data_IF_818010446017
#
_entry.id   IF_818010446017
#
_cell.length_a   1.000
_cell.length_b   1.000
_cell.length_c   1.000
_cell.angle_alpha   90.00
_cell.angle_beta   90.00
_cell.angle_gamma   90.00
#
_symmetry.space_group_name_H-M   'P 1'
#
loop_
_entity.id
_entity.type
_entity.pdbx_description
1 polymer ?
#
# COMPACT_ATOMS: atom_id res chain seq x y z
N UNK A 1 5.21 -0.76 16.16
CA UNK A 1 5.53 -0.62 17.68
C UNK A 1 5.90 -1.42 18.90
N UNK A 2 6.46 -2.42 18.26
CA UNK A 2 7.61 -3.55 19.47
C UNK A 2 8.39 -3.15 20.42
N UNK A 3 9.93 -2.23 19.16
CA UNK A 3 10.93 -1.65 19.78
C UNK A 3 10.51 -0.59 20.30
N UNK A 4 10.10 0.85 20.14
CA UNK A 4 9.33 1.89 20.83
C UNK A 4 9.15 1.79 22.29
N UNK A 5 8.52 0.08 22.23
CA UNK A 5 8.34 -0.76 23.57
C UNK A 5 8.87 -1.21 24.79
N UNK A 6 10.00 -1.13 24.03
CA UNK A 6 11.37 -1.41 24.81
C UNK A 6 11.47 -3.19 24.10
N UNK A 7 11.11 -3.92 23.64
CA UNK A 7 11.09 -5.04 22.81
C UNK A 7 12.53 -5.56 22.12
N UNK A 8 13.29 -6.42 22.54
CA UNK A 8 13.90 -6.98 21.56
C UNK A 8 14.00 -7.18 19.80
N UNK A 9 15.04 -6.75 19.48
CA UNK A 9 14.65 -7.00 17.57
C UNK A 9 14.00 -8.48 17.64
N UNK A 10 14.82 -9.44 17.93
CA UNK A 10 14.91 -10.62 17.84
C UNK A 10 13.46 -11.04 18.69
N UNK A 11 12.46 -10.79 19.27
CA UNK A 11 11.43 -10.81 19.86
C UNK A 11 10.22 -10.09 18.92
N UNK A 12 10.68 -8.90 18.29
CA UNK A 12 9.41 -8.56 17.94
C UNK A 12 9.48 -9.08 16.33
N UNK A 13 10.36 -9.69 16.14
CA UNK A 13 10.44 -10.68 14.46
C UNK A 13 10.15 -12.04 14.64
N UNK A 14 10.14 -12.64 15.90
CA UNK A 14 9.20 -13.79 15.76
C UNK A 14 7.75 -14.06 15.80
N UNK A 15 7.29 -12.55 16.10
CA UNK A 15 6.09 -12.36 15.63
C UNK A 15 5.35 -11.55 14.64
N UNK A 16 6.28 -11.05 13.81
CA UNK A 16 6.06 -10.32 12.82
C UNK A 16 5.56 -11.05 11.81
N UNK A 17 6.10 -12.32 11.23
CA UNK A 17 5.33 -13.11 10.18
C UNK A 17 3.75 -13.58 10.78
N UNK A 18 3.56 -13.48 11.33
CA UNK A 18 2.69 -13.74 11.81
C UNK A 18 1.26 -12.94 11.75
N UNK A 19 1.55 -11.72 11.73
CA UNK A 19 0.93 -11.00 11.14
C UNK A 19 0.32 -10.30 9.77
N UNK A 20 1.87 -11.15 9.25
CA UNK A 20 1.53 -10.68 7.73
C UNK A 20 0.61 -12.01 6.89
N UNK A 21 -0.08 -11.19 5.83
CA UNK A 21 -1.27 -11.91 5.69
C UNK A 21 -0.94 -12.55 4.24
N UNK A 22 0.27 -11.36 3.35
CA UNK A 22 0.41 -12.07 2.01
C UNK A 22 1.72 -13.43 2.19
N UNK A 23 1.45 -14.20 1.36
CA UNK A 23 2.28 -15.11 1.07
C UNK A 23 3.62 -14.95 1.17
N UNK A 24 3.75 -14.14 -0.32
CA UNK A 24 5.16 -13.70 -0.17
C UNK A 24 5.92 -13.02 -0.02
N UNK A 25 5.34 -12.13 1.08
CA UNK A 25 6.39 -10.95 2.90
C UNK A 25 6.24 -11.93 3.75
N UNK A 26 5.42 -13.05 4.06
CA UNK A 26 5.38 -13.92 4.83
C UNK A 26 6.65 -14.89 5.30
N UNK A 27 7.25 -15.22 3.90
CA UNK A 27 8.16 -15.79 3.72
C UNK A 27 9.54 -14.85 3.17
N UNK A 28 9.34 -13.93 2.92
CA UNK A 28 10.45 -13.10 3.17
C UNK A 28 10.56 -12.37 5.13
N UNK A 29 9.69 -12.42 5.54
CA UNK A 29 9.80 -12.20 6.76
C UNK A 29 10.27 -13.13 7.76
N UNK A 30 9.92 -14.35 7.75
CA UNK A 30 10.24 -15.45 8.03
C UNK A 30 11.77 -16.11 7.48
N UNK A 31 12.50 -15.37 6.39
CA UNK A 31 13.78 -15.38 5.89
C UNK A 31 14.27 -14.28 7.26
N UNK A 32 13.71 -13.60 7.07
CA UNK A 32 14.66 -12.63 7.66
C UNK A 32 14.83 -13.11 9.16
N UNK A 33 13.65 -13.32 9.94
CA UNK A 33 14.06 -14.29 11.69
C UNK A 33 15.10 -15.11 11.44
N UNK A 34 14.54 -16.30 10.46
CA UNK A 34 15.56 -16.96 10.31
C UNK A 34 17.39 -16.04 10.78
N UNK A 35 17.52 -15.46 9.42
CA UNK A 35 18.84 -14.55 9.62
C UNK A 35 19.00 -14.33 10.63
N UNK A 36 18.26 -13.45 11.40
CA UNK A 36 18.37 -12.77 13.00
C UNK A 36 18.74 -13.79 13.89
N UNK A 37 17.84 -15.14 14.08
CA UNK A 37 18.04 -15.93 14.76
C UNK A 37 19.49 -17.08 14.73
N UNK A 38 19.88 -16.56 13.47
CA UNK A 38 21.77 -17.26 13.21
C UNK A 38 22.55 -16.71 13.59
N UNK A 39 22.51 -15.46 14.00
CA UNK A 39 23.18 -14.01 15.01
C UNK A 39 23.72 -13.30 13.82
N UNK A 40 23.09 -13.54 12.40
CA UNK A 40 22.97 -12.14 11.57
C UNK A 40 22.76 -10.71 12.22
N UNK A 41 23.32 -9.51 11.70
CA UNK A 41 23.19 -8.16 12.10
C UNK A 41 21.79 -8.00 11.45
N UNK A 42 20.65 -6.98 12.27
CA UNK A 42 19.35 -7.07 11.84
C UNK A 42 19.15 -6.51 10.43
N UNK A 43 20.05 -5.51 9.77
CA UNK A 43 20.55 -5.08 8.18
C UNK A 43 20.69 -6.39 7.42
N UNK A 44 21.42 -7.11 8.03
CA UNK A 44 21.69 -7.99 6.77
C UNK A 44 20.72 -9.31 6.94
N UNK A 45 20.01 -9.33 7.75
CA UNK A 45 18.94 -10.37 7.84
C UNK A 45 17.57 -9.53 6.88
N UNK A 46 17.39 -7.96 6.96
CA UNK A 46 16.71 -7.35 6.03
C UNK A 46 17.20 -7.32 4.51
N UNK A 47 18.45 -7.08 4.28
CA UNK A 47 19.07 -6.92 3.00
C UNK A 47 18.66 -8.48 2.26
N UNK A 48 18.69 -9.96 2.76
CA UNK A 48 18.77 -10.96 2.21
C UNK A 48 17.56 -11.22 2.20
N UNK A 49 16.77 -11.19 3.02
CA UNK A 49 15.43 -11.35 3.16
C UNK A 49 14.47 -10.41 2.54
N UNK A 50 14.88 -9.73 2.09
CA UNK A 50 14.55 -8.41 0.09
C UNK A 50 13.05 -8.26 0.64
N UNK A 51 12.66 -7.93 1.80
CA UNK A 51 11.51 -7.76 2.60
C UNK A 51 10.97 -6.20 2.68
N UNK A 52 12.21 -5.28 2.34
CA UNK A 52 11.78 -4.12 2.18
C UNK A 52 12.88 -3.12 0.62
N UNK A 53 12.33 -1.88 0.23
CA UNK A 53 12.93 -1.63 -1.04
C UNK A 53 14.43 -1.73 -0.61
N UNK A 54 15.46 -1.19 -1.81
CA UNK A 54 16.80 -1.03 -1.69
C UNK A 54 16.92 0.21 -1.02
N UNK A 55 16.35 1.13 -1.22
CA UNK A 55 16.00 3.02 -0.55
C UNK A 55 15.58 2.29 1.01
N UNK A 56 14.95 2.18 1.51
CA UNK A 56 14.91 1.24 3.31
C UNK A 56 15.75 0.65 3.38
N UNK A 57 16.13 -0.49 2.97
CA UNK A 57 17.11 -1.69 3.58
C UNK A 57 18.46 -0.43 3.63
N UNK A 58 18.97 0.23 2.81
CA UNK A 58 20.06 1.20 3.58
C UNK A 58 19.82 1.82 4.56
N UNK A 59 18.69 2.53 4.50
CA UNK A 59 18.12 3.40 5.72
C UNK A 59 18.59 2.30 6.93
N UNK A 60 18.10 1.35 7.45
CA UNK A 60 17.90 0.22 8.25
C UNK A 60 19.41 0.16 8.54
N UNK A 61 20.57 0.00 7.64
CA UNK A 61 21.69 -0.34 7.66
C UNK A 61 22.30 0.55 8.45
N UNK A 62 22.18 2.03 8.07
CA UNK A 62 22.58 3.39 8.85
C UNK A 62 22.42 3.29 9.84
N UNK A 63 20.59 3.05 10.34
CA UNK A 63 20.01 2.83 11.97
C UNK A 63 20.30 2.23 12.56
N UNK A 64 21.06 0.82 11.99
CA UNK A 64 21.68 -0.13 12.99
C UNK A 64 23.02 0.40 13.30
N UNK A 65 23.81 0.65 12.43
CA UNK A 65 24.92 0.83 12.51
C UNK A 65 25.23 2.34 13.94
N UNK A 66 24.33 3.32 13.67
CA UNK A 66 24.06 4.25 14.55
C UNK A 66 23.77 4.04 15.75
N UNK A 67 22.93 2.47 16.31
CA UNK A 67 22.18 1.92 17.07
C UNK A 67 20.73 3.05 17.38
N UNK A 68 19.97 3.26 16.39
CA UNK A 68 19.42 3.82 16.40
C UNK A 68 18.00 3.20 15.26
N UNK A 69 18.17 2.59 15.70
CA UNK A 69 16.85 1.51 14.54
C UNK A 69 15.42 1.84 15.10
N UNK A 70 14.85 1.94 16.02
CA UNK A 70 14.17 2.65 16.76
C UNK A 70 13.13 3.92 16.27
N UNK A 71 14.12 4.35 15.80
CA UNK A 71 13.43 5.69 15.18
C UNK A 71 13.66 5.50 13.53
N UNK A 72 14.38 4.48 13.10
CA UNK A 72 14.84 4.38 11.38
C UNK A 72 13.40 3.14 11.52
N UNK A 73 12.75 2.52 11.83
CA UNK A 73 11.56 1.86 12.19
C UNK A 73 10.62 2.61 12.23
N UNK A 74 10.38 3.69 13.19
CA UNK A 74 9.29 4.74 13.05
C UNK A 74 9.02 5.40 12.26
N UNK A 75 10.32 5.97 11.75
CA UNK A 75 10.22 6.52 10.10
C UNK A 75 9.85 5.82 8.72
N UNK A 76 9.90 4.43 8.82
CA UNK A 76 9.33 3.72 7.86
C UNK A 76 8.10 3.61 7.87
N UNK A 77 7.80 3.32 9.58
CA UNK A 77 6.03 3.23 9.41
C UNK A 77 5.50 3.89 9.17
N UNK A 78 6.14 5.69 9.13
CA UNK A 78 4.91 6.71 9.15
C UNK A 78 5.35 6.90 7.71
N UNK A 79 6.38 6.49 6.94
CA UNK A 79 6.22 6.36 4.95
C UNK A 79 5.45 5.38 4.66
N UNK A 80 5.48 3.96 5.21
CA UNK A 80 4.43 3.10 4.50
C UNK A 80 2.89 3.58 4.79
N UNK A 81 2.23 4.25 5.79
CA UNK A 81 1.15 4.21 6.52
C UNK A 81 0.71 5.91 5.65
N UNK A 82 1.59 6.92 5.34
CA UNK A 82 1.70 7.83 4.52
C UNK A 82 1.16 7.46 2.66
N UNK A 83 2.08 6.03 2.64
CA UNK A 83 1.48 5.98 1.24
C UNK A 83 0.14 5.15 1.26
N UNK A 84 -0.15 4.35 1.96
CA UNK A 84 -1.67 3.54 2.07
C UNK A 84 -2.89 4.71 2.40
N UNK A 85 -2.18 5.86 2.45
CA UNK A 85 -3.74 7.04 2.69
C UNK A 85 -3.53 7.51 1.37
N UNK A 86 -2.39 7.94 1.27
CA UNK A 86 -2.66 8.31 -0.35
C UNK A 86 -3.07 7.32 -1.08
N UNK A 87 -2.87 6.07 -1.06
CA UNK A 87 -3.41 5.18 -1.85
C UNK A 87 -5.17 5.19 -2.03
N UNK A 88 -5.55 5.11 -0.72
CA UNK A 88 -7.09 5.46 -0.20
C UNK A 88 -7.29 6.49 -0.56
N UNK A 89 -6.79 7.73 -0.53
CA UNK A 89 -7.52 8.61 -1.30
C UNK A 89 -7.70 8.77 -2.71
N UNK A 90 -6.51 8.53 -3.08
CA UNK A 90 -6.32 8.09 -4.51
C UNK A 90 -7.63 7.48 -5.42
N UNK A 91 -7.97 6.22 -4.80
CA UNK A 91 -9.22 5.69 -4.88
C UNK A 91 -10.57 6.02 -4.83
N UNK A 92 -10.47 7.20 -3.68
CA UNK A 92 -11.63 7.50 -3.64
C UNK A 92 -11.60 8.48 -4.43
N UNK A 93 -10.91 9.40 -4.70
CA UNK A 93 -11.07 10.73 -5.86
C UNK A 93 -11.43 10.14 -7.04
N UNK A 94 -11.05 9.06 -7.51
CA UNK A 94 -11.26 8.09 -8.93
C UNK A 94 -12.78 8.31 -8.57
N UNK A 95 -13.55 7.75 -7.90
CA UNK A 95 -14.72 7.50 -7.63
C UNK A 95 -16.12 8.69 -8.55
N UNK A 96 -15.77 9.41 -7.71
CA UNK A 96 -16.38 10.60 -8.51
C UNK A 96 -16.65 11.35 -9.73
N UNK A 97 -15.32 10.70 -10.38
CA UNK A 97 -15.14 11.52 -11.97
C UNK A 97 -15.70 9.87 -12.48
N UNK A 98 -15.98 8.94 -12.52
CA UNK A 98 -16.52 7.48 -12.89
C UNK A 98 -18.13 7.82 -12.64
N UNK A 99 -18.47 8.07 -11.20
CA UNK A 99 -19.73 7.99 -10.94
C UNK A 99 -20.30 9.41 -12.17
N UNK A 100 -19.80 10.50 -12.63
CA UNK A 100 -20.61 11.66 -13.22
C UNK A 100 -20.34 10.91 -14.33
N UNK A 101 -19.51 10.46 -15.13
CA UNK A 101 -19.23 9.68 -16.36
C UNK A 101 -20.50 8.53 -17.00
N UNK A 102 -21.02 7.72 -15.80
CA UNK A 102 -21.77 6.58 -15.64
C UNK A 102 -23.21 7.53 -16.10
N UNK A 103 -23.59 8.58 -15.07
CA UNK A 103 -24.59 9.59 -15.21
C UNK A 103 -24.67 10.45 -16.74
N UNK A 104 -23.70 11.23 -16.95
CA UNK A 104 -23.48 11.28 -18.18
C UNK A 104 -24.44 10.58 -19.56
N UNK A 105 -23.35 9.26 -19.35
CA UNK A 105 -24.07 8.34 -20.23
C UNK A 105 -25.44 8.28 -20.55
N UNK A 106 -26.38 7.58 -19.03
CA UNK A 106 -27.54 7.46 -18.71
C UNK A 106 -28.22 8.67 -19.46
N UNK A 107 -28.07 9.92 -18.66
CA UNK A 107 -29.00 11.03 -19.52
C UNK A 107 -28.71 11.20 -20.90
N UNK A 108 -27.60 10.97 -21.14
CA UNK A 108 -27.21 11.15 -22.95
C UNK A 108 -28.23 9.95 -23.90
N UNK A 109 -28.46 8.70 -23.40
CA UNK A 109 -29.47 7.98 -23.62
C UNK A 109 -30.63 8.01 -23.87
N UNK A 110 -31.24 8.54 -22.81
CA UNK A 110 -32.59 9.13 -22.48
C UNK A 110 -32.56 9.72 -23.55
N UNK A 111 -32.00 11.44 -23.56
CA UNK A 111 -32.15 11.94 -24.61
C UNK A 111 -32.10 11.84 -25.58
N UNK A 112 -31.28 10.92 -26.70
CA UNK A 112 -31.43 10.74 -27.57
C UNK A 112 -32.52 9.77 -28.00
N UNK A 113 -33.23 8.62 -27.18
CA UNK A 113 -34.22 8.19 -26.87
C UNK A 113 -35.49 8.64 -27.13
N UNK A 114 -35.48 10.29 -26.85
CA UNK A 114 -36.63 10.76 -26.89
C UNK A 114 -36.62 11.99 -27.99
N UNK A 115 -35.46 12.19 -28.64
CA UNK A 115 -35.47 13.13 -29.30
C UNK A 115 -35.22 12.91 -30.46
N UNK A 116 -35.05 11.41 -30.80
CA UNK A 116 -34.91 10.78 -32.00
C UNK A 116 -36.61 10.68 -32.52
N UNK A 117 -37.14 10.00 -31.84
CA UNK A 117 -38.86 10.39 -32.28
C UNK A 117 -39.44 11.40 -32.21
N UNK A 118 -38.95 12.63 -31.51
CA UNK A 118 -39.47 14.07 -32.10
C UNK A 118 -39.25 14.58 -33.56
N UNK A 119 -38.14 14.43 -33.63
CA UNK A 119 -37.13 14.40 -34.83
C UNK A 119 -37.91 14.07 -35.65
N UNK A 120 -38.31 13.03 -35.87
CA UNK A 120 -39.66 11.43 -36.67
C UNK A 120 -40.93 12.75 -37.41
N UNK A 121 -41.57 12.73 -36.22
CA UNK A 121 -42.59 13.01 -35.73
C UNK A 121 -42.82 14.44 -36.49
N UNK A 122 -41.38 15.47 -36.34
CA UNK A 122 -41.66 16.94 -36.52
C UNK A 122 -41.61 16.68 -38.57
N UNK A 123 -40.70 15.93 -38.94
CA UNK A 123 -39.99 15.42 -39.83
C UNK A 123 -41.44 15.04 -40.99
N UNK A 124 -42.10 14.30 -40.17
CA UNK A 124 -43.35 13.49 -40.84
C UNK A 124 -44.22 14.61 -41.12
N UNK A 125 -44.77 15.94 -39.98
CA UNK A 125 -45.81 16.83 -40.06
C UNK A 125 -45.75 17.87 -41.22
N UNK A 126 -44.12 18.09 -41.34
CA UNK A 126 -44.24 19.24 -42.41
C UNK A 126 -44.13 18.82 -43.73
#
# INVERSE_FOLDING_TARGET
MMLAAGYPVEDAMQLAPTVVTDEKHRRQAELAKSELLAGASFADAAEKSKLFDPMHEKMIRFGTEAGKIDMVMEKLSGIYMGEADDAIHNVIAMIEPVLVAVLSVVIGGILLSVMLPLLSVLSAAG
#
